data_IF_395650422582
#
_entry.id   IF_395650422582
#
_cell.length_a   1.000
_cell.length_b   1.000
_cell.length_c   1.000
_cell.angle_alpha   90.00
_cell.angle_beta   90.00
_cell.angle_gamma   90.00
#
_symmetry.space_group_name_H-M   'P 1'
#
loop_
_entity.id
_entity.type
_entity.pdbx_description
1 polymer ?
#
# COMPACT_ATOMS: atom_id res chain seq x y z
N UNK A 1 16.14 3.33 -22.68
CA UNK A 1 16.38 3.41 -21.15
C UNK A 1 15.68 2.46 -20.29
N UNK A 2 16.85 1.51 -19.95
CA UNK A 2 16.80 0.50 -19.10
C UNK A 2 15.61 1.11 -17.40
N UNK A 3 15.19 0.26 -17.40
CA UNK A 3 13.84 0.08 -16.28
C UNK A 3 15.30 0.36 -14.50
N UNK A 4 15.01 1.14 -13.85
CA UNK A 4 15.96 0.70 -12.62
C UNK A 4 15.72 -0.94 -12.00
N UNK A 5 16.46 -0.98 -11.86
CA UNK A 5 17.13 -2.69 -10.83
C UNK A 5 16.19 -2.69 -10.11
N UNK A 6 16.23 -1.93 -9.08
CA UNK A 6 15.35 -2.12 -7.74
C UNK A 6 13.76 -2.20 -8.46
N UNK A 7 13.63 -2.40 -9.41
CA UNK A 7 11.51 -2.43 -10.26
C UNK A 7 11.87 -4.24 -10.57
N UNK A 8 11.93 -4.32 -9.77
CA UNK A 8 11.80 -6.44 -10.23
C UNK A 8 10.66 -6.49 -10.91
N UNK A 9 9.47 -5.79 -10.07
CA UNK A 9 7.93 -5.75 -10.20
C UNK A 9 7.86 -5.02 -11.48
N UNK A 10 8.87 -4.16 -12.23
CA UNK A 10 7.82 -3.53 -13.67
C UNK A 10 8.82 -4.73 -14.37
N UNK A 11 9.41 -5.64 -14.06
CA UNK A 11 9.25 -7.01 -15.11
C UNK A 11 7.81 -7.83 -14.95
N UNK A 12 7.56 -8.21 -13.54
CA UNK A 12 6.50 -8.78 -13.25
C UNK A 12 5.48 -9.01 -14.29
N UNK A 13 5.08 -7.08 -13.94
CA UNK A 13 4.05 -6.19 -15.06
C UNK A 13 4.69 -5.60 -16.14
N UNK A 14 4.92 -6.21 -17.08
CA UNK A 14 5.86 -5.19 -18.16
C UNK A 14 4.89 -4.57 -18.78
N UNK A 15 3.62 -4.74 -18.54
CA UNK A 15 2.86 -3.99 -19.68
C UNK A 15 1.23 -3.36 -18.47
N UNK A 16 1.09 -2.21 -18.85
CA UNK A 16 0.11 -1.39 -18.49
C UNK A 16 -1.10 -1.78 -18.59
N UNK A 17 -2.29 -2.24 -18.11
CA UNK A 17 -3.49 -2.92 -18.25
C UNK A 17 -4.79 -2.13 -17.61
N UNK A 18 -5.59 -1.89 -18.13
CA UNK A 18 -6.77 -1.19 -16.91
C UNK A 18 -7.12 -2.10 -15.92
N UNK A 19 -7.41 -1.32 -14.69
CA UNK A 19 -7.57 -2.34 -13.59
C UNK A 19 -9.28 -3.43 -13.63
N UNK A 20 -9.30 -4.09 -13.03
CA UNK A 20 -10.68 -4.62 -12.88
C UNK A 20 -11.30 -3.91 -11.59
N UNK A 21 -12.79 -3.87 -11.76
CA UNK A 21 -13.02 -3.20 -10.70
C UNK A 21 -12.66 -3.47 -9.06
N UNK A 22 -12.54 -4.48 -8.64
CA UNK A 22 -11.61 -4.60 -7.49
C UNK A 22 -10.41 -3.83 -7.06
N UNK A 23 -9.83 -4.13 -8.36
CA UNK A 23 -8.34 -3.04 -8.21
C UNK A 23 -8.60 -1.79 -8.37
N UNK A 24 -9.46 -1.11 -9.40
CA UNK A 24 -10.13 -0.23 -9.05
C UNK A 24 -10.62 0.60 -8.00
N UNK A 25 -11.26 -0.13 -6.93
CA UNK A 25 -11.90 -0.34 -5.84
C UNK A 25 -10.64 0.30 -4.56
N UNK A 26 -9.56 -0.83 -5.15
CA UNK A 26 -8.37 -0.37 -3.93
C UNK A 26 -7.88 0.43 -3.92
N UNK A 27 -7.72 0.89 -5.12
CA UNK A 27 -6.55 2.14 -5.78
C UNK A 27 -7.51 3.24 -5.01
N UNK A 28 -8.67 3.26 -4.85
CA UNK A 28 -9.74 4.29 -4.88
C UNK A 28 -9.65 5.14 -3.77
N UNK A 29 -8.83 4.51 -2.84
CA UNK A 29 -8.71 4.86 -1.33
C UNK A 29 -7.53 5.65 -0.80
N UNK A 30 -7.50 7.09 -0.88
CA UNK A 30 -6.35 7.35 -0.19
C UNK A 30 -5.26 6.50 1.08
N UNK A 31 -6.08 6.26 1.95
CA UNK A 31 -5.67 5.57 3.08
C UNK A 31 -5.21 4.28 2.31
N UNK A 32 -5.48 3.18 1.92
CA UNK A 32 -4.94 2.57 0.76
C UNK A 32 -3.22 2.48 0.15
N UNK A 33 -3.60 4.18 -0.46
CA UNK A 33 -2.47 4.27 -1.55
C UNK A 33 -1.04 4.82 -0.16
N UNK A 34 -1.67 5.41 0.64
CA UNK A 34 -0.51 5.78 1.75
C UNK A 34 0.14 4.12 2.55
N UNK A 35 -0.77 3.40 2.53
CA UNK A 35 -0.36 2.00 2.94
C UNK A 35 0.81 1.23 2.12
N UNK A 36 0.14 2.00 0.44
CA UNK A 36 1.04 1.23 -0.02
C UNK A 36 2.45 1.92 -0.11
N UNK A 37 2.85 3.42 -0.18
CA UNK A 37 3.51 3.91 -0.29
C UNK A 37 4.32 3.66 1.01
N UNK A 38 4.22 3.29 1.90
CA UNK A 38 4.84 3.02 3.20
C UNK A 38 5.29 1.83 3.35
N UNK A 39 4.87 0.58 2.18
CA UNK A 39 5.36 -0.28 1.99
C UNK A 39 6.26 -0.44 1.00
N UNK A 40 6.62 0.33 0.07
CA UNK A 40 7.29 0.02 -1.08
C UNK A 40 8.68 -0.24 -1.18
N UNK A 41 9.71 -0.07 0.45
CA UNK A 41 10.72 -0.08 0.50
C UNK A 41 11.12 -0.93 1.60
N UNK A 42 9.94 -1.09 2.56
CA UNK A 42 10.35 -1.66 3.83
C UNK A 42 9.08 -2.91 4.25
N UNK A 43 9.35 -3.57 4.58
CA UNK A 43 8.29 -4.34 5.52
C UNK A 43 7.65 -3.77 6.86
N UNK A 44 6.33 -3.65 6.54
CA UNK A 44 6.07 -3.30 7.91
C UNK A 44 4.85 -4.40 7.83
N UNK A 45 4.44 -4.53 9.68
CA UNK A 45 3.29 -4.94 9.93
C UNK A 45 2.12 -4.06 10.13
N UNK A 46 1.13 -4.50 10.55
CA UNK A 46 0.02 -4.09 10.38
C UNK A 46 -0.37 -2.91 11.40
N UNK A 47 0.79 -3.41 12.10
CA UNK A 47 0.61 -2.50 14.03
C UNK A 47 1.34 -1.52 13.16
N UNK A 48 2.46 -1.43 12.78
CA UNK A 48 3.71 -0.56 12.62
C UNK A 48 2.89 0.25 11.31
N UNK A 49 2.01 -0.36 10.31
CA UNK A 49 1.23 0.82 9.62
C UNK A 49 0.62 1.52 10.69
N UNK A 50 -0.27 0.96 11.14
CA UNK A 50 -1.45 1.67 12.04
C UNK A 50 -0.22 2.61 12.72
N UNK A 51 0.33 2.62 13.29
CA UNK A 51 1.57 3.45 14.15
C UNK A 51 1.61 4.60 13.37
N UNK A 52 1.92 4.69 12.28
CA UNK A 52 2.82 5.56 11.30
C UNK A 52 1.40 6.29 10.67
N UNK A 53 0.10 5.43 10.55
CA UNK A 53 -0.69 6.22 9.68
C UNK A 53 -1.85 7.03 10.94
N UNK A 54 -1.57 6.45 12.62
CA UNK A 54 -1.95 7.18 13.77
C UNK A 54 -3.32 6.45 13.77
N UNK A 55 -3.43 5.42 12.86
CA UNK A 55 -4.89 4.96 13.15
C UNK A 55 -5.37 3.87 13.76
N UNK A 56 -6.59 3.27 13.63
CA UNK A 56 -7.05 1.90 14.33
C UNK A 56 -6.36 1.01 13.76
N UNK A 57 -5.72 -0.06 14.46
CA UNK A 57 -5.02 -1.57 13.83
C UNK A 57 -6.04 -2.44 13.05
N UNK A 58 -7.39 -2.44 14.06
CA UNK A 58 -8.39 -2.91 13.07
C UNK A 58 -9.09 -2.18 11.31
N UNK A 59 -9.06 -0.94 11.32
CA UNK A 59 -9.28 -0.38 10.62
C UNK A 59 -7.61 -0.62 9.35
N UNK A 60 -6.81 -0.33 9.87
CA UNK A 60 -6.11 -0.88 8.68
C UNK A 60 -5.43 -1.83 8.36
N UNK A 61 -6.01 -3.08 9.30
CA UNK A 61 -6.01 -4.14 8.65
C UNK A 61 -6.91 -4.68 7.24
N UNK A 62 -8.42 -3.98 7.93
CA UNK A 62 -9.59 -4.25 6.77
C UNK A 62 -8.72 -3.88 5.50
N UNK A 63 -7.86 -2.67 5.60
CA UNK A 63 -7.45 -2.15 4.28
C UNK A 63 -6.22 -3.13 3.56
N UNK A 64 -5.41 -3.29 4.83
CA UNK A 64 -3.92 -4.29 4.49
C UNK A 64 -5.15 -5.62 3.30
N UNK A 65 -6.08 -6.11 4.43
CA UNK A 65 -6.27 -7.47 4.08
C UNK A 65 -6.72 -7.23 2.21
N UNK A 66 -7.99 -5.99 2.06
CA UNK A 66 -8.59 -5.47 0.56
C UNK A 66 -7.22 -5.74 -0.21
N UNK A 67 -6.17 -4.61 0.02
CA UNK A 67 -4.70 -4.74 -0.79
C UNK A 67 -3.65 -6.16 -1.45
N UNK A 68 -3.93 -6.74 0.10
CA UNK A 68 -3.10 -8.33 0.12
C UNK A 68 -4.27 -8.94 -1.20
N UNK A 69 -5.52 -8.99 -0.69
CA UNK A 69 -6.57 -9.77 -1.54
C UNK A 69 -7.06 -9.27 -3.41
N UNK A 70 -6.31 -7.93 -3.78
CA UNK A 70 -6.32 -7.53 -4.91
C UNK A 70 -4.47 -7.88 -5.51
N UNK A 71 -3.67 -8.08 -4.51
CA UNK A 71 -2.39 -8.34 -5.15
C UNK A 71 -1.61 -6.76 -5.22
N UNK A 72 -2.05 -6.27 -4.14
CA UNK A 72 -0.71 -5.00 -4.37
C UNK A 72 -0.18 -4.78 -3.02
N UNK A 73 -0.42 -6.21 -1.89
CA UNK A 73 0.66 -6.13 -1.13
C UNK A 73 0.53 -7.28 -1.06
N UNK A 74 1.46 -8.16 -0.20
CA UNK A 74 2.46 -9.71 -0.33
C UNK A 74 2.27 -9.73 1.39
N UNK A 75 1.76 -10.55 2.60
CA UNK A 75 2.47 -11.29 3.07
C UNK A 75 4.05 -11.79 3.02
N UNK A 76 4.77 -11.10 4.01
CA UNK A 76 5.83 -11.92 3.83
C UNK A 76 6.27 -12.87 5.20
N UNK A 77 7.31 -13.52 5.08
CA UNK A 77 7.48 -14.23 6.29
C UNK A 77 7.52 -14.02 8.00
N UNK A 78 6.48 -14.65 8.40
CA UNK A 78 6.43 -13.93 9.41
C UNK A 78 7.51 -13.78 10.18
N UNK A 79 7.90 -12.59 11.23
CA UNK A 79 8.65 -12.22 11.99
C UNK A 79 8.37 -12.41 13.47
N UNK A 80 9.38 -12.72 14.65
CA UNK A 80 9.12 -12.58 16.24
C UNK A 80 9.11 -11.22 16.54
N UNK A 81 7.97 -10.58 17.14
CA UNK A 81 7.76 -9.23 17.36
C UNK A 81 8.39 -9.83 19.02
N UNK A 82 7.68 -8.74 19.78
CA UNK A 82 7.86 -8.11 20.76
C UNK A 82 7.31 -9.55 21.70
N UNK A 83 7.57 -10.02 22.80
CA UNK A 83 7.56 -11.09 24.03
C UNK A 83 6.94 -12.26 23.20
N UNK A 84 7.70 -12.51 21.86
CA UNK A 84 7.47 -13.73 21.39
C UNK A 84 6.38 -13.69 20.25
N UNK A 85 5.30 -12.63 20.33
CA UNK A 85 4.46 -13.13 19.12
C UNK A 85 4.66 -12.80 17.95
N UNK A 86 4.34 -13.69 17.03
CA UNK A 86 4.22 -14.16 15.51
C UNK A 86 3.66 -12.64 14.96
N UNK A 87 4.42 -12.28 14.28
CA UNK A 87 4.14 -10.81 13.25
C UNK A 87 4.26 -11.14 11.81
N UNK A 88 3.51 -10.49 10.49
CA UNK A 88 2.90 -10.61 9.32
C UNK A 88 3.98 -9.67 9.15
N UNK A 89 4.64 -9.18 8.62
CA UNK A 89 5.20 -7.95 7.82
C UNK A 89 4.95 -7.83 6.23
N UNK A 90 4.10 -6.96 5.50
CA UNK A 90 3.62 -6.92 4.20
C UNK A 90 4.60 -6.00 3.30
N UNK A 91 4.74 -5.81 2.12
CA UNK A 91 5.33 -5.38 1.22
C UNK A 91 4.46 -4.77 -0.03
N UNK A 92 4.88 -3.80 -0.47
CA UNK A 92 3.66 -3.63 -1.77
C UNK A 92 4.89 -4.69 -2.83
N UNK A 93 3.56 -5.18 -3.83
CA UNK A 93 4.03 -5.88 -5.14
C UNK A 93 4.88 -5.26 -6.33
N UNK A 94 4.24 -4.03 -6.02
CA UNK A 94 4.70 -3.33 -7.11
C UNK A 94 3.52 -3.21 -8.21
N UNK A 95 2.60 -4.22 -8.31
CA UNK A 95 1.58 -4.46 -8.95
C UNK A 95 0.51 -2.90 -9.35
N UNK A 96 0.51 -2.14 -8.25
CA UNK A 96 -0.23 -0.74 -8.84
C UNK A 96 0.77 -0.20 -10.04
N UNK A 97 2.07 -0.53 -10.40
CA UNK A 97 2.71 0.49 -11.49
C UNK A 97 2.10 -0.41 -12.79
N UNK A 98 1.54 -1.66 -12.62
CA UNK A 98 0.88 -1.77 -14.10
C UNK A 98 -0.22 -1.79 -13.99
N UNK A 99 -0.81 -0.97 -13.43
CA UNK A 99 -2.39 -0.41 -13.46
C UNK A 99 -2.60 1.08 -14.57
N UNK A 100 -3.37 1.58 -15.41
CA UNK A 100 -3.51 2.48 -15.85
C UNK A 100 -4.20 3.34 -14.93
N UNK A 101 -3.69 4.64 -14.74
CA UNK A 101 -4.60 5.71 -14.29
C UNK A 101 -4.54 6.12 -12.43
N UNK A 102 -4.60 4.64 -11.92
CA UNK A 102 -4.48 4.26 -10.48
C UNK A 102 -3.53 4.26 -9.96
N UNK A 103 -2.51 3.45 -10.87
CA UNK A 103 -1.40 3.11 -9.73
C UNK A 103 -0.17 2.95 -10.49
N UNK A 104 -0.01 4.36 -11.28
CA UNK A 104 0.86 5.36 -11.98
C UNK A 104 1.35 5.99 -11.06
N UNK A 105 2.94 6.33 -11.21
CA UNK A 105 3.74 7.25 -10.32
C UNK A 105 2.60 8.43 -9.65
N UNK A 106 2.21 9.00 -11.21
CA UNK A 106 1.88 10.35 -10.95
C UNK A 106 0.17 9.80 -9.70
N UNK A 107 -0.57 9.36 -10.01
CA UNK A 107 -1.44 9.01 -8.94
C UNK A 107 -0.97 8.63 -7.77
N UNK A 108 -0.36 8.13 -7.52
CA UNK A 108 0.75 7.60 -5.98
C UNK A 108 1.30 9.26 -5.94
N UNK A 109 1.77 10.05 -6.58
CA UNK A 109 2.25 11.35 -6.13
C UNK A 109 1.10 12.27 -5.53
N UNK A 110 -0.09 12.29 -6.08
CA UNK A 110 -1.07 13.21 -6.21
C UNK A 110 -1.73 12.73 -4.88
N UNK A 111 -1.50 11.42 -4.35
CA UNK A 111 -2.40 11.13 -2.76
C UNK A 111 -1.52 11.01 -2.15
N UNK A 112 0.13 11.61 -2.16
CA UNK A 112 0.19 12.01 -1.50
C UNK A 112 0.48 13.57 -0.86
N UNK A 113 0.49 14.08 -1.80
CA UNK A 113 -0.02 15.29 -1.95
C UNK A 113 -1.39 15.93 -1.02
N UNK A 114 -2.27 14.95 -1.66
CA UNK A 114 -3.25 15.35 -1.14
C UNK A 114 -3.23 14.91 0.57
N UNK A 115 -2.40 13.82 0.67
CA UNK A 115 -2.60 13.81 1.87
C UNK A 115 -1.94 14.62 3.06
N UNK A 116 -1.19 15.35 2.38
CA UNK A 116 -0.03 16.44 3.12
C UNK A 116 -1.05 17.45 3.45
N UNK A 117 -2.38 17.78 2.66
CA UNK A 117 -2.99 18.80 2.28
C UNK A 117 -3.72 18.64 3.61
N UNK A 118 -4.18 17.67 3.33
CA UNK A 118 -5.79 17.05 3.99
C UNK A 118 -5.77 16.20 5.83
N UNK A 119 -4.12 16.23 5.92
CA UNK A 119 -3.91 15.81 7.18
C UNK A 119 -5.15 16.23 8.40
N UNK A 120 -4.81 16.91 8.82
CA UNK A 120 -6.21 17.97 9.48
C UNK A 120 -7.57 16.97 9.64
N UNK A 121 -7.68 16.77 8.16
CA UNK A 121 -9.49 16.41 7.54
C UNK A 121 -9.02 14.85 7.82
N UNK A 122 -8.15 14.43 7.41
CA UNK A 122 -7.59 12.94 7.49
C UNK A 122 -7.92 12.36 9.24
N UNK A 123 -7.58 13.07 10.04
CA UNK A 123 -7.61 12.81 11.76
C UNK A 123 -8.68 12.96 11.93
N UNK A 124 -9.65 13.86 11.39
CA UNK A 124 -11.05 14.25 11.71
C UNK A 124 -11.79 12.86 11.29
N UNK A 125 -11.81 12.84 10.07
CA UNK A 125 -12.43 11.37 9.38
C UNK A 125 -12.03 10.30 10.10
N UNK A 126 -11.01 9.87 10.37
CA UNK A 126 -10.54 8.48 10.68
C UNK A 126 -10.66 8.45 12.38
N UNK A 127 -11.08 9.12 12.82
CA UNK A 127 -11.84 9.20 14.46
C UNK A 127 -12.90 8.98 14.66
#
# INVERSE_FOLDING_TARGET
>A
MSAPKYLPAARRWPERRSPTEAEAKALASSVRLRILRLCLDQELTNKEIAERLDANPATVLHHVRTLVDTGFLEARPPRRGKRGSREVPYLATGKSWAMEGGGSGAAMIEAFVDEVRGVDLDDKTLM
#
